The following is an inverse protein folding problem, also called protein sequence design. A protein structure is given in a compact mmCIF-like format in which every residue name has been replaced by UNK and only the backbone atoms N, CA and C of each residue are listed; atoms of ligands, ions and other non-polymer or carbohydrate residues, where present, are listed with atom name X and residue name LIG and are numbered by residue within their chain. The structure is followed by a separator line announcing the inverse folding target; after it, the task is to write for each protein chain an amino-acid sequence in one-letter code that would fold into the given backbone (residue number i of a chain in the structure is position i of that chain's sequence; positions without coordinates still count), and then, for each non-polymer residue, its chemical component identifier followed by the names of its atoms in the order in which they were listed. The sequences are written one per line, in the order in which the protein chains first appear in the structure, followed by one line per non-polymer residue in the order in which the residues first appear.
data_IF_135256217789
#
_entry.id   IF_135256217789
#
_cell.length_a   1.000
_cell.length_b   1.000
_cell.length_c   1.000
_cell.angle_alpha   90.00
_cell.angle_beta   90.00
_cell.angle_gamma   90.00
#
_symmetry.space_group_name_H-M   'P 1'
#
loop_
_entity.id
_entity.type
_entity.pdbx_description
1 polymer ?
#
# COMPACT_ATOMS: atom_id res chain seq x y z
N UNK A 1 22.24 13.83 -6.52
CA UNK A 1 21.16 12.44 -6.56
C UNK A 1 20.93 11.16 -5.51
N UNK A 2 21.54 11.96 -4.18
CA UNK A 2 21.32 11.50 -2.70
C UNK A 2 19.90 11.85 -2.43
N UNK A 3 19.54 13.13 -2.69
CA UNK A 3 18.16 13.79 -2.50
C UNK A 3 16.94 13.46 -2.53
N UNK A 4 16.74 12.85 -3.86
CA UNK A 4 15.52 12.35 -4.60
C UNK A 4 14.96 11.54 -3.82
N UNK A 5 15.81 10.26 -3.79
CA UNK A 5 15.75 8.76 -2.76
C UNK A 5 15.62 9.01 -1.48
N UNK A 6 15.99 9.94 -0.73
CA UNK A 6 15.66 10.43 0.69
C UNK A 6 13.77 10.64 0.39
N UNK A 7 13.79 11.91 -0.71
CA UNK A 7 12.36 12.13 -0.67
C UNK A 7 11.12 11.22 -0.59
N UNK A 8 11.53 10.34 -1.24
CA UNK A 8 10.65 9.83 -1.74
C UNK A 8 10.57 8.44 -0.55
N UNK A 9 11.62 7.58 -0.33
CA UNK A 9 11.63 6.85 0.66
C UNK A 9 11.75 7.39 2.24
N UNK A 10 11.29 8.88 2.71
CA UNK A 10 11.20 8.88 3.71
C UNK A 10 9.89 9.78 4.07
N UNK A 11 9.26 9.78 5.45
CA UNK A 11 8.09 10.44 5.26
C UNK A 11 8.08 11.25 6.65
N UNK A 12 8.08 12.50 6.69
CA UNK A 12 8.11 13.47 8.20
C UNK A 12 7.44 12.84 9.19
N UNK A 13 5.91 11.77 9.15
CA UNK A 13 5.86 11.21 10.28
C UNK A 13 6.48 9.75 10.68
N UNK A 14 7.58 9.43 9.86
CA UNK A 14 8.22 8.00 9.81
C UNK A 14 9.16 8.57 10.96
N UNK A 15 8.99 8.00 12.22
CA UNK A 15 9.97 8.15 13.22
C UNK A 15 11.37 7.14 13.25
N UNK A 16 11.54 5.69 12.52
CA UNK A 16 11.92 4.79 12.31
C UNK A 16 12.85 5.05 11.16
N UNK A 17 12.38 5.48 9.71
CA UNK A 17 12.83 5.66 8.72
C UNK A 17 13.16 4.48 7.84
N UNK A 18 12.01 3.48 7.67
CA UNK A 18 11.31 2.32 7.32
C UNK A 18 10.54 2.69 6.31
N UNK A 19 9.48 3.57 6.33
CA UNK A 19 8.76 4.07 5.52
C UNK A 19 8.69 3.58 3.92
N UNK A 20 9.96 3.89 3.48
CA UNK A 20 10.46 3.23 1.83
C UNK A 20 10.14 2.02 1.43
N UNK A 21 10.78 1.23 2.54
CA UNK A 21 10.82 -0.15 2.45
C UNK A 21 9.62 -0.86 2.56
N UNK A 22 8.95 -0.44 3.76
CA UNK A 22 7.19 -0.77 4.42
C UNK A 22 6.15 -0.21 3.30
N UNK A 23 6.30 0.94 3.09
CA UNK A 23 5.28 0.83 1.88
C UNK A 23 5.55 -0.08 0.40
N UNK A 24 6.74 0.16 0.53
CA UNK A 24 7.10 -0.78 -1.10
C UNK A 24 6.56 -2.74 -0.99
N UNK A 25 6.82 -2.79 0.24
CA UNK A 25 6.93 -4.42 0.46
C UNK A 25 5.17 -4.79 0.53
N UNK A 26 4.50 -3.65 0.60
CA UNK A 26 2.97 -3.66 0.89
C UNK A 26 2.48 -3.55 -0.73
N UNK A 27 2.96 -3.32 -1.61
CA UNK A 27 2.71 -2.93 -3.02
C UNK A 27 1.86 -4.57 -3.05
N UNK A 28 2.51 -5.41 -3.17
CA UNK A 28 1.71 -6.43 -3.92
C UNK A 28 0.63 -6.61 -3.44
N UNK A 29 0.12 -6.48 -1.79
CA UNK A 29 -0.76 -6.50 -1.21
C UNK A 29 -2.10 -6.30 -1.96
N UNK A 30 -2.03 -4.67 -2.01
CA UNK A 30 -2.58 -3.55 -3.22
C UNK A 30 -3.19 -4.25 -4.50
N UNK A 31 -2.03 -4.50 -4.93
CA UNK A 31 -2.69 -5.42 -6.44
C UNK A 31 -3.38 -6.58 -6.07
N UNK A 32 -3.57 -7.55 -5.04
CA UNK A 32 -4.52 -8.53 -5.23
C UNK A 32 -5.29 -7.76 -4.31
N UNK A 33 -5.52 -6.85 -3.68
CA UNK A 33 -6.71 -6.11 -3.35
C UNK A 33 -7.61 -5.57 -4.87
N UNK A 34 -6.92 -5.27 -6.05
CA UNK A 34 -7.24 -4.87 -7.13
C UNK A 34 -8.56 -5.60 -7.76
N UNK A 35 -8.51 -7.44 -7.55
CA UNK A 35 -8.84 -7.95 -7.87
C UNK A 35 -10.00 -7.73 -7.72
N UNK A 36 -11.75 -7.65 -8.66
CA UNK A 36 -12.92 -7.00 -8.02
C UNK A 36 -13.23 -8.21 -7.51
N UNK A 37 -13.13 -9.41 -7.33
CA UNK A 37 -13.46 -10.77 -6.27
C UNK A 37 -13.44 -10.27 -5.07
N UNK A 38 -12.25 -10.06 -4.55
CA UNK A 38 -11.12 -9.45 -3.50
C UNK A 38 -11.33 -8.20 -2.64
N UNK A 39 -12.11 -6.94 -3.53
CA UNK A 39 -11.50 -5.60 -3.45
C UNK A 39 -11.78 -5.43 -2.03
N UNK A 40 -13.49 -5.15 -1.80
CA UNK A 40 -14.13 -4.27 -0.57
C UNK A 40 -13.34 -5.10 0.46
N UNK A 41 -13.44 -6.69 0.76
CA UNK A 41 -13.53 -7.32 1.71
C UNK A 41 -12.00 -7.72 2.33
N UNK A 42 -11.46 -7.69 1.15
CA UNK A 42 -9.89 -7.55 1.63
C UNK A 42 -9.34 -6.67 2.52
N UNK A 43 -9.63 -5.34 1.87
CA UNK A 43 -9.36 -4.12 2.38
C UNK A 43 -9.57 -3.85 3.54
N UNK A 44 -11.18 -4.07 3.85
CA UNK A 44 -11.51 -3.96 5.27
C UNK A 44 -10.68 -4.93 6.17
N UNK A 45 -10.75 -6.01 5.94
CA UNK A 45 -9.36 -7.03 6.60
C UNK A 45 -8.27 -6.38 6.82
N UNK A 46 -7.41 -6.19 6.18
CA UNK A 46 -6.50 -5.60 5.96
C UNK A 46 -6.07 -4.27 6.69
N UNK A 47 -7.08 -3.23 6.64
CA UNK A 47 -7.21 -2.05 8.03
C UNK A 47 -7.71 -2.40 8.89
N UNK A 48 -8.57 -3.69 9.43
CA UNK A 48 -8.96 -3.88 10.38
C UNK A 48 -7.56 -4.71 11.16
N UNK A 49 -6.80 -5.09 10.61
CA UNK A 49 -6.01 -5.66 10.95
C UNK A 49 -4.53 -5.21 11.37
N UNK A 50 -4.08 -3.99 10.40
CA UNK A 50 -3.11 -2.89 10.48
C UNK A 50 -3.70 -1.91 11.54
N UNK A 51 -4.80 -1.65 12.28
CA UNK A 51 -5.54 -0.81 12.98
C UNK A 51 -5.28 -1.50 14.79
N UNK A 52 -5.58 -2.79 14.56
CA UNK A 52 -5.39 -3.34 15.99
C UNK A 52 -3.51 -3.45 16.09
N UNK A 53 -3.05 -4.24 15.07
CA UNK A 53 -1.61 -4.02 15.29
C UNK A 53 -0.83 -2.94 15.63
N UNK A 54 -1.38 -1.67 14.77
CA UNK A 54 -0.66 -0.10 15.63
C UNK A 54 -1.29 0.02 17.08
N UNK A 55 -2.93 -0.08 17.81
CA UNK A 55 -2.54 -0.35 18.94
C UNK A 55 -1.85 -0.96 19.95
N UNK A 56 -1.35 -2.02 19.44
CA UNK A 56 -0.42 -3.20 20.26
C UNK A 56 1.19 -3.22 19.89
N UNK A 57 1.65 -2.54 18.80
CA UNK A 57 3.12 -2.60 18.75
C UNK A 57 3.22 -1.02 18.03
N UNK A 58 2.48 -0.38 17.56
CA UNK A 58 2.82 1.40 17.80
C UNK A 58 3.97 1.28 16.83
N UNK A 59 3.84 0.60 15.56
CA UNK A 59 4.74 0.34 14.85
C UNK A 59 4.49 1.16 13.28
N UNK A 60 3.91 2.11 13.87
CA UNK A 60 3.36 2.90 12.32
C UNK A 60 2.63 2.24 11.42
N UNK A 61 1.53 1.30 11.42
CA UNK A 61 0.78 0.58 10.56
C UNK A 61 0.32 1.22 9.09
N UNK A 62 0.06 3.09 9.25
CA UNK A 62 0.36 3.62 8.18
C UNK A 62 0.45 3.62 7.09
N UNK A 63 1.76 2.99 7.30
CA UNK A 63 2.84 3.15 6.43
C UNK A 63 2.63 1.87 5.22
N UNK A 64 2.19 0.55 5.69
CA UNK A 64 1.93 -0.32 5.30
C UNK A 64 0.18 -0.26 4.71
N UNK A 65 -0.29 0.69 5.14
CA UNK A 65 -1.78 0.66 4.37
C UNK A 65 -1.46 1.71 3.27
N UNK A 66 0.02 2.21 3.47
CA UNK A 66 -0.37 3.69 2.21
C UNK A 66 0.40 2.70 1.23
N UNK A 67 1.53 2.11 1.22
CA UNK A 67 1.80 0.57 0.45
C UNK A 67 1.08 -0.07 0.11
N UNK A 68 -0.32 -0.67 0.22
CA UNK A 68 -1.15 -1.15 -0.19
C UNK A 68 -2.23 -0.47 -1.10
N UNK A 69 -2.19 0.59 -0.45
CA UNK A 69 -2.69 1.56 -1.16
C UNK A 69 -2.53 2.15 -2.79
N UNK A 70 -0.93 2.50 -2.75
CA UNK A 70 -0.13 2.54 -4.12
C UNK A 70 -0.69 1.00 -5.07
N UNK A 71 -0.32 0.14 -4.71
CA UNK A 71 -0.46 -1.02 -5.16
C UNK A 71 -2.21 -1.49 -5.74
N UNK A 72 -2.81 -1.06 -4.74
CA UNK A 72 -4.23 -0.88 -5.20
C UNK A 72 -4.51 -0.27 -6.99
N UNK A 73 -4.20 1.03 -6.66
CA UNK A 73 -4.47 2.13 -7.57
C UNK A 73 -3.76 1.57 -8.99
N UNK A 74 -2.58 1.20 -8.59
CA UNK A 74 -1.60 0.02 -9.81
C UNK A 74 -2.07 -0.37 -10.68
N UNK A 75 -2.85 -1.29 -9.59
CA UNK A 75 -3.84 -2.73 -10.03
C UNK A 75 -4.95 -2.40 -10.54
N UNK A 76 -5.71 -1.44 -10.26
CA UNK A 76 -6.88 -0.97 -10.92
C UNK A 76 -6.92 -0.32 -12.40
N UNK A 77 -5.29 0.66 -12.46
CA UNK A 77 -4.87 1.11 -13.74
C UNK A 77 -4.63 0.25 -14.51
N UNK A 78 -3.96 -1.46 -14.03
CA UNK A 78 -3.52 -2.28 -15.48
C UNK A 78 -4.69 -2.48 -15.78
N UNK A 79 -6.00 -3.25 -14.88
CA UNK A 79 -7.35 -3.78 -15.05
C UNK A 79 -7.79 -2.96 -16.37
N UNK A 80 -8.19 -1.32 -15.92
CA UNK A 80 -9.13 -0.58 -17.01
C UNK A 80 -7.71 -0.89 -18.06
N UNK A 81 -6.90 -0.69 -18.51
CA UNK A 81 -5.89 -0.51 -19.61
C UNK A 81 -6.06 -1.96 -20.78
N UNK A 82 -5.86 -3.03 -19.42
CA UNK A 82 -6.58 -4.57 -20.14
C UNK A 82 -7.76 -4.66 -20.74
N UNK A 83 -9.47 -4.38 -19.71
CA UNK A 83 -10.39 -4.07 -20.59
C UNK A 83 -10.35 -3.08 -22.02
N UNK A 84 -9.80 -1.91 -21.88
CA UNK A 84 -9.61 -1.45 -23.26
C UNK A 84 -9.04 -1.91 -24.06
N UNK A 85 -8.38 -3.06 -24.03
CA UNK A 85 -7.63 -4.17 -24.72
C UNK A 85 -8.68 -5.33 -25.35
N UNK A 86 -10.02 -5.37 -25.15
CA UNK A 86 -10.79 -6.38 -25.32
C UNK A 86 -11.84 -6.11 -25.31
N UNK A 87 -11.95 -4.53 -25.75
CA UNK A 87 -13.22 -4.01 -26.42
C UNK A 87 -12.54 -3.37 -27.89
#
# INVERSE_FOLDING_TARGET
MKNWINRHFTHSRDKVGDFGIRALLHIPIGLIMSVPIFGWGLLYLFKFYEKIEDVHTKDEAWKDVYGAMIGYVIGMAIQIINLWRVL
#
